data_IF_746574062993
#
_entry.id   IF_746574062993
#
_cell.length_a   1.000
_cell.length_b   1.000
_cell.length_c   1.000
_cell.angle_alpha   90.00
_cell.angle_beta   90.00
_cell.angle_gamma   90.00
#
_symmetry.space_group_name_H-M   'P 1'
#
loop_
_entity.id
_entity.type
_entity.pdbx_description
1 polymer ?
#
# COMPACT_ATOMS: atom_id res chain seq x y z
N UNK A 1 -9.74 4.41 -20.37
CA UNK A 1 -8.73 4.74 -19.16
C UNK A 1 -7.86 6.21 -18.99
N UNK A 2 -8.56 7.13 -18.15
CA UNK A 2 -7.67 8.09 -18.11
C UNK A 2 -6.55 8.09 -17.22
N UNK A 3 -6.07 7.20 -16.44
CA UNK A 3 -4.57 6.89 -15.44
C UNK A 3 -4.87 6.14 -14.74
N UNK A 4 -3.90 5.90 -14.01
CA UNK A 4 -3.83 5.38 -12.39
C UNK A 4 -3.11 6.01 -11.33
N UNK A 5 -3.65 5.78 -9.98
CA UNK A 5 -2.82 6.45 -9.58
C UNK A 5 -3.07 5.48 -7.75
N UNK A 6 -1.67 5.10 -7.31
CA UNK A 6 -1.22 4.67 -6.12
C UNK A 6 -2.22 4.36 -4.82
N UNK A 7 -2.19 3.83 -4.22
CA UNK A 7 -3.15 3.44 -2.84
C UNK A 7 -2.42 2.46 -1.85
N UNK A 8 -3.33 2.57 -1.01
CA UNK A 8 -2.32 1.42 0.07
C UNK A 8 -3.17 0.36 -0.49
N UNK A 9 -3.53 -0.76 0.64
CA UNK A 9 -3.75 -1.91 0.10
C UNK A 9 -5.05 -2.34 0.13
N UNK A 10 -5.58 -3.13 -0.54
CA UNK A 10 -7.43 -3.16 -0.40
C UNK A 10 -7.81 -2.00 0.19
N UNK A 11 -7.79 -1.12 -1.39
CA UNK A 11 -8.47 -0.39 -1.37
C UNK A 11 -10.53 0.14 -1.74
N UNK A 12 -10.89 0.35 -0.85
CA UNK A 12 -12.64 0.16 -0.39
C UNK A 12 -13.39 1.18 -0.53
N UNK A 13 -12.82 2.47 -0.52
CA UNK A 13 -13.67 3.53 -1.01
C UNK A 13 -13.09 4.62 -1.46
N UNK A 14 -13.21 5.51 -2.79
CA UNK A 14 -13.28 6.90 -3.05
C UNK A 14 -14.26 8.01 -3.50
N UNK A 15 -13.65 8.93 -2.56
CA UNK A 15 -14.48 9.90 -2.85
C UNK A 15 -13.62 11.53 -3.26
N UNK A 16 -14.39 12.17 -4.07
CA UNK A 16 -14.19 12.97 -4.85
C UNK A 16 -14.43 14.46 -3.65
N UNK A 17 -13.55 15.73 -3.97
CA UNK A 17 -14.22 16.89 -2.98
C UNK A 17 -15.44 17.57 -3.67
N UNK A 18 -16.36 18.78 -3.81
CA UNK A 18 -16.54 19.17 -4.25
C UNK A 18 -16.74 19.82 -5.13
N UNK A 19 -15.53 21.02 -4.82
CA UNK A 19 -15.07 21.43 -6.42
C UNK A 19 -13.91 20.68 -7.15
N UNK A 20 -13.66 19.42 -6.68
CA UNK A 20 -13.34 18.58 -8.01
C UNK A 20 -11.50 18.30 -7.47
N UNK A 21 -11.21 19.33 -6.38
CA UNK A 21 -9.77 19.03 -6.26
C UNK A 21 -9.59 18.19 -5.87
N UNK A 22 -9.76 17.34 -5.01
CA UNK A 22 -8.99 16.62 -4.02
C UNK A 22 -10.49 15.09 -4.08
N UNK A 23 -9.05 14.25 -4.24
CA UNK A 23 -9.54 12.85 -4.04
C UNK A 23 -9.31 12.48 -2.36
N UNK A 24 -9.90 11.79 -2.02
CA UNK A 24 -9.87 10.98 -0.64
C UNK A 24 -9.94 9.61 -0.62
N UNK A 25 -9.07 8.63 -0.41
CA UNK A 25 -9.06 6.94 -0.92
C UNK A 25 -9.02 6.39 0.71
N UNK A 26 -10.08 5.10 1.49
CA UNK A 26 -9.61 4.60 2.37
C UNK A 26 -9.30 3.42 1.69
N UNK A 27 -8.44 2.93 2.41
CA UNK A 27 -7.51 1.50 2.40
C UNK A 27 -7.42 0.53 3.52
N UNK A 28 -7.91 -0.50 3.57
CA UNK A 28 -7.67 -1.72 4.43
C UNK A 28 -6.37 -1.80 5.02
N UNK A 29 -5.21 -1.65 4.37
CA UNK A 29 -3.60 -1.95 4.93
C UNK A 29 -3.05 -1.34 4.02
N UNK A 30 -1.99 -0.69 4.95
CA UNK A 30 -1.04 0.40 4.95
C UNK A 30 0.05 0.04 5.65
N UNK A 31 1.75 0.52 4.91
CA UNK A 31 2.67 0.35 5.98
C UNK A 31 2.62 0.43 7.34
N UNK A 32 3.37 -0.26 8.06
CA UNK A 32 3.54 -0.55 9.65
C UNK A 32 4.32 0.69 10.32
N UNK A 33 5.34 0.94 9.45
CA UNK A 33 6.26 2.31 9.73
C UNK A 33 7.35 1.05 10.48
N UNK A 34 8.11 1.79 11.23
CA UNK A 34 9.39 0.73 11.85
C UNK A 34 8.86 -0.78 12.60
N UNK A 35 9.62 -1.83 12.29
CA UNK A 35 9.73 -2.91 13.26
C UNK A 35 10.98 -3.22 13.97
N UNK A 36 11.26 -2.96 15.02
CA UNK A 36 12.28 -2.82 16.00
C UNK A 36 12.89 -4.15 15.87
N UNK A 37 12.30 -5.10 16.44
CA UNK A 37 12.48 -6.10 16.70
C UNK A 37 12.84 -7.22 15.70
N UNK A 38 12.43 -6.53 14.11
CA UNK A 38 12.83 -7.40 12.85
C UNK A 38 11.49 -8.49 13.22
N UNK A 39 10.17 -8.18 13.83
CA UNK A 39 9.30 -9.06 13.73
C UNK A 39 8.64 -9.46 12.56
N UNK A 40 9.17 -9.52 11.50
CA UNK A 40 7.97 -9.91 10.37
C UNK A 40 7.74 -11.29 9.70
N UNK A 41 7.25 -11.52 9.07
CA UNK A 41 6.50 -13.20 8.41
C UNK A 41 8.20 -13.26 7.85
N UNK A 42 8.90 -13.47 7.90
CA UNK A 42 9.96 -14.39 7.22
C UNK A 42 9.14 -15.88 6.74
N UNK A 43 8.75 -16.37 5.89
CA UNK A 43 8.62 -17.74 5.46
C UNK A 43 10.11 -18.34 6.00
N UNK A 44 9.88 -18.70 7.23
CA UNK A 44 10.99 -19.53 7.31
C UNK A 44 11.25 -19.25 9.17
N UNK A 45 10.31 -18.05 9.62
CA UNK A 45 10.45 -18.19 10.58
C UNK A 45 9.43 -18.91 11.58
N UNK A 46 10.88 -20.63 12.45
CA UNK A 46 10.27 -21.53 12.82
C UNK A 46 9.31 -20.88 14.02
N UNK A 47 7.63 -21.49 13.57
CA UNK A 47 6.71 -21.25 14.41
C UNK A 47 7.74 -21.36 16.01
N UNK A 48 7.44 -20.16 17.06
CA UNK A 48 8.57 -20.07 18.38
C UNK A 48 9.65 -19.61 18.60
N UNK A 49 9.14 -17.84 18.35
CA UNK A 49 9.93 -16.93 19.47
C UNK A 49 8.69 -15.81 18.98
N UNK A 50 7.46 -16.25 18.98
CA UNK A 50 6.39 -14.81 19.66
C UNK A 50 6.42 -14.65 20.79
N UNK A 51 7.37 -14.79 21.91
CA UNK A 51 7.39 -14.20 23.27
C UNK A 51 7.77 -13.17 23.15
N UNK A 52 9.14 -12.56 22.52
CA UNK A 52 9.33 -11.31 22.27
C UNK A 52 8.67 -10.64 21.94
N UNK A 53 8.25 -10.63 20.58
CA UNK A 53 7.47 -10.01 19.63
C UNK A 53 6.07 -9.94 19.91
N UNK A 54 5.07 -10.81 20.55
CA UNK A 54 4.14 -10.91 21.08
C UNK A 54 3.62 -10.26 22.20
N UNK A 55 4.56 -9.72 23.21
CA UNK A 55 4.83 -9.06 24.09
C UNK A 55 5.17 -7.99 23.96
N UNK A 56 6.05 -7.46 22.81
CA UNK A 56 6.00 -6.54 22.35
C UNK A 56 4.96 -5.72 21.58
N UNK A 57 3.97 -6.26 21.19
CA UNK A 57 3.26 -6.15 20.00
C UNK A 57 3.30 -5.39 18.96
N UNK A 58 5.18 -6.03 18.46
CA UNK A 58 5.60 -5.71 17.02
C UNK A 58 5.11 -6.85 16.26
N UNK A 59 4.49 -8.11 15.89
CA UNK A 59 4.08 -8.34 15.00
C UNK A 59 3.43 -7.31 13.72
N UNK A 60 4.12 -7.54 12.74
CA UNK A 60 3.58 -6.22 11.48
C UNK A 60 2.31 -6.60 11.57
N UNK A 61 1.30 -7.72 11.41
CA UNK A 61 -0.03 -7.46 11.36
C UNK A 61 -0.78 -6.97 12.50
N UNK A 62 -0.58 -6.73 13.63
CA UNK A 62 -0.66 -6.32 14.91
C UNK A 62 -0.35 -4.31 14.53
N UNK A 63 0.74 -4.12 14.35
CA UNK A 63 0.78 -2.85 13.49
C UNK A 63 -0.10 -1.92 12.47
N UNK A 64 -0.05 -3.14 11.97
CA UNK A 64 -1.01 -3.34 10.25
C UNK A 64 -2.21 -1.97 10.82
N UNK A 65 -2.58 -1.08 10.22
CA UNK A 65 -3.56 -0.11 9.78
C UNK A 65 -4.15 -0.27 9.21
N UNK A 66 -5.40 0.90 8.89
CA UNK A 66 -6.22 1.18 7.56
C UNK A 66 -5.13 2.62 7.25
N UNK A 67 -5.73 2.95 5.61
CA UNK A 67 -5.26 4.19 5.74
C UNK A 67 -6.05 5.18 5.25
N UNK A 68 -5.93 6.69 5.22
CA UNK A 68 -6.31 7.63 4.40
C UNK A 68 -5.94 8.31 4.14
N UNK A 69 -5.98 8.24 2.50
CA UNK A 69 -5.07 8.85 1.45
C UNK A 69 -5.77 10.32 1.01
N UNK A 70 -5.26 11.04 1.15
CA UNK A 70 -5.73 12.48 0.66
C UNK A 70 -4.88 13.25 -0.26
N UNK A 71 -5.29 13.48 -1.57
CA UNK A 71 -4.43 13.60 -2.55
C UNK A 71 -4.92 14.52 -3.81
N UNK A 72 -4.54 16.12 -4.37
CA UNK A 72 -4.82 16.75 -5.37
C UNK A 72 -5.64 15.59 -6.56
N UNK A 73 -6.40 16.30 -6.94
CA UNK A 73 -6.75 15.06 -8.21
C UNK A 73 -5.54 15.49 -9.25
N UNK A 74 -5.08 14.34 -9.94
CA UNK A 74 -3.93 14.49 -10.51
C UNK A 74 -4.21 14.91 -11.86
N UNK A 75 -3.43 15.37 -12.88
CA UNK A 75 -3.65 15.89 -14.54
C UNK A 75 -2.46 15.77 -14.97
N UNK A 76 -2.47 15.54 -15.89
CA UNK A 76 -1.40 15.93 -17.10
C UNK A 76 -0.23 14.86 -16.59
N UNK A 77 0.90 15.46 -16.62
CA UNK A 77 2.65 15.20 -16.32
C UNK A 77 2.36 14.32 -15.09
N UNK A 78 1.43 14.78 -14.15
CA UNK A 78 1.37 13.62 -12.65
C UNK A 78 0.53 12.48 -12.82
N UNK A 79 -0.61 12.83 -13.47
CA UNK A 79 -1.49 11.53 -13.54
C UNK A 79 -0.42 10.37 -14.46
N UNK A 80 0.42 11.07 -15.56
CA UNK A 80 1.30 9.85 -16.39
C UNK A 80 2.33 9.44 -15.63
N UNK A 81 2.69 10.04 -14.60
CA UNK A 81 4.30 9.45 -13.63
C UNK A 81 3.16 8.93 -12.61
N UNK A 82 2.06 8.98 -12.20
CA UNK A 82 1.37 8.02 -10.89
C UNK A 82 1.23 6.65 -11.73
N UNK A 83 0.49 6.63 -12.97
CA UNK A 83 -0.09 5.36 -13.97
C UNK A 83 1.13 5.30 -14.18
N UNK A 84 2.39 5.27 -14.68
CA UNK A 84 4.00 4.69 -14.83
C UNK A 84 3.80 3.63 -13.39
N UNK A 85 4.44 4.79 -12.43
CA UNK A 85 4.53 3.70 -10.94
C UNK A 85 3.81 2.88 -10.56
N UNK A 86 2.20 3.16 -10.87
CA UNK A 86 1.31 1.39 -10.71
C UNK A 86 1.68 0.45 -12.02
N UNK A 87 2.13 0.72 -12.81
CA UNK A 87 2.28 0.24 -13.57
C UNK A 87 3.61 -0.80 -13.85
N UNK A 88 4.60 -0.26 -13.02
CA UNK A 88 5.98 -1.02 -12.41
C UNK A 88 5.89 -1.66 -11.51
N UNK A 89 4.82 -1.04 -10.24
CA UNK A 89 4.47 -1.75 -9.15
C UNK A 89 3.68 -3.15 -9.09
N UNK A 90 3.08 -3.56 -10.60
CA UNK A 90 2.45 -4.34 -10.41
C UNK A 90 3.03 -4.68 -11.85
N UNK A 91 3.96 -5.05 -12.43
CA UNK A 91 4.68 -5.78 -13.20
C UNK A 91 4.08 -5.41 -14.74
N UNK A 92 2.79 -4.38 -15.37
CA UNK A 92 2.31 -5.15 -16.29
C UNK A 92 3.06 -4.73 -17.37
N UNK A 93 4.38 -4.18 -16.99
CA UNK A 93 5.17 -3.58 -18.58
C UNK A 93 6.40 -5.15 -18.56
N UNK A 94 6.39 -6.21 -17.75
CA UNK A 94 7.04 -7.38 -17.62
C UNK A 94 6.94 -8.27 -18.78
N UNK A 95 7.67 -8.51 -19.38
CA UNK A 95 7.13 -9.56 -20.93
C UNK A 95 6.92 -10.95 -19.88
N UNK A 96 5.85 -11.45 -20.02
CA UNK A 96 5.43 -13.15 -19.50
C UNK A 96 6.70 -13.83 -20.17
N UNK A 97 7.54 -14.24 -19.52
CA UNK A 97 8.69 -15.98 -19.66
C UNK A 97 7.51 -16.77 -20.00
N UNK A 98 8.00 -17.06 -21.33
CA UNK A 98 7.14 -18.43 -21.98
C UNK A 98 7.80 -19.40 -21.04
N UNK A 99 6.96 -20.36 -20.47
CA UNK A 99 6.99 -21.48 -19.73
C UNK A 99 6.39 -22.85 -21.04
#
# INVERSE_FOLDING_TARGET
MQGLIPTGWYPSSVSVSADGSMLYVVNGKSNTGPVPQNCTDVEGATKGDFSTCGAANQYVWQLTKAGFLTVPVPHGEDLDELTAQVAQNNHYNAKQDAA
#
